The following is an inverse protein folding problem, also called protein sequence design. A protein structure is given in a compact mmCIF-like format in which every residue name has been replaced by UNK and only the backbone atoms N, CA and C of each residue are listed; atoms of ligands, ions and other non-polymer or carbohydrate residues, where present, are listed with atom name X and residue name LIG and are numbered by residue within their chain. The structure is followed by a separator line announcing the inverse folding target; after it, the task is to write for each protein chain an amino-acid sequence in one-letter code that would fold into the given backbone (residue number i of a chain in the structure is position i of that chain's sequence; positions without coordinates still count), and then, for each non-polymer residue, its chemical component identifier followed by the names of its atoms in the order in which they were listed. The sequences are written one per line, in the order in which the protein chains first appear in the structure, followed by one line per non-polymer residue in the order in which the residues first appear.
data_IF_194572042089
#
_entry.id   IF_194572042089
#
_cell.length_a   1.000
_cell.length_b   1.000
_cell.length_c   1.000
_cell.angle_alpha   90.00
_cell.angle_beta   90.00
_cell.angle_gamma   90.00
#
_symmetry.space_group_name_H-M   'P 1'
#
loop_
_entity.id
_entity.type
_entity.pdbx_description
1 polymer ?
#
# COMPACT_ATOMS: atom_id res chain seq x y z
N UNK A 1 -5.25 -15.78 1.77
CA UNK A 1 -5.43 -15.20 3.39
C UNK A 1 -5.57 -13.53 2.35
N UNK A 2 -6.69 -13.19 2.36
CA UNK A 2 -7.38 -11.58 1.81
C UNK A 2 -7.75 -10.96 3.22
N UNK A 3 -7.22 -9.67 3.11
CA UNK A 3 -7.64 -8.57 3.96
C UNK A 3 -6.97 -7.43 3.94
N UNK A 4 -7.69 -6.04 4.54
CA UNK A 4 -7.04 -4.74 4.00
C UNK A 4 -5.87 -4.57 5.00
N UNK A 5 -5.16 -3.49 5.09
CA UNK A 5 -4.07 -2.51 5.51
C UNK A 5 -4.57 -2.75 7.18
N UNK A 6 -3.54 -3.55 7.52
CA UNK A 6 -3.81 -3.41 8.97
C UNK A 6 -4.59 -4.26 9.60
N UNK A 7 -4.93 -5.52 8.63
CA UNK A 7 -5.84 -6.70 9.40
C UNK A 7 -5.33 -7.97 9.86
N UNK A 8 -3.57 -7.69 10.23
CA UNK A 8 -2.83 -8.51 11.02
C UNK A 8 -2.59 -9.25 10.08
N UNK A 9 -2.28 -9.83 8.92
CA UNK A 9 -1.90 -10.71 7.96
C UNK A 9 -0.29 -10.83 8.14
N UNK A 10 0.05 -10.05 8.19
CA UNK A 10 1.72 -10.32 8.52
C UNK A 10 2.14 -10.99 9.56
N UNK A 11 1.29 -10.43 10.91
CA UNK A 11 1.15 -10.98 12.23
C UNK A 11 1.25 -12.77 12.56
N UNK A 12 -0.24 -12.83 11.07
CA UNK A 12 -0.65 -14.27 11.44
C UNK A 12 0.01 -15.01 10.72
N UNK A 13 0.90 -14.64 9.34
CA UNK A 13 2.37 -14.92 8.69
C UNK A 13 3.49 -15.82 10.11
N UNK A 14 3.34 -14.37 10.90
CA UNK A 14 4.84 -14.75 11.86
C UNK A 14 4.40 -16.03 12.59
N UNK A 15 3.47 -15.87 13.11
CA UNK A 15 2.78 -16.58 14.13
C UNK A 15 2.70 -18.08 13.41
N UNK A 16 2.22 -18.39 12.22
CA UNK A 16 2.17 -19.77 11.42
C UNK A 16 3.45 -20.20 11.60
N UNK A 17 4.66 -19.30 11.01
CA UNK A 17 5.96 -19.74 10.86
C UNK A 17 6.48 -20.40 11.90
N UNK A 18 6.20 -19.34 13.49
CA UNK A 18 6.90 -19.68 14.64
C UNK A 18 5.76 -21.44 15.19
N UNK A 19 4.95 -21.20 14.70
CA UNK A 19 4.07 -22.60 14.94
C UNK A 19 4.66 -23.65 13.87
N UNK A 20 5.10 -23.71 12.96
CA UNK A 20 5.44 -24.81 12.02
C UNK A 20 7.28 -24.77 12.28
N UNK A 21 7.54 -23.57 12.85
CA UNK A 21 9.19 -24.32 13.74
C UNK A 21 9.23 -25.00 15.05
N UNK A 22 8.27 -24.76 15.89
CA UNK A 22 8.48 -24.83 17.20
C UNK A 22 7.48 -26.26 17.25
N UNK A 23 6.35 -26.67 16.93
CA UNK A 23 5.58 -28.11 16.64
C UNK A 23 6.26 -29.27 16.84
N UNK A 24 6.22 -30.14 17.30
CA UNK A 24 7.05 -31.51 17.49
C UNK A 24 6.83 -32.15 16.06
N UNK A 25 5.29 -31.81 15.28
CA UNK A 25 4.66 -32.52 14.41
C UNK A 25 5.40 -31.86 13.08
N UNK A 26 5.55 -30.77 13.10
CA UNK A 26 6.07 -29.74 12.14
C UNK A 26 7.35 -29.33 11.42
N UNK A 27 8.24 -29.50 13.21
CA UNK A 27 9.66 -28.78 13.28
C UNK A 27 10.27 -29.74 11.70
N UNK A 28 10.25 -30.50 11.01
CA UNK A 28 10.79 -31.24 10.43
C UNK A 28 10.82 -30.51 9.21
N UNK A 29 9.20 -29.39 8.88
CA UNK A 29 9.14 -29.17 7.36
C UNK A 29 10.32 -27.77 7.19
N UNK A 30 10.57 -27.78 6.19
CA UNK A 30 11.42 -26.52 5.41
C UNK A 30 10.28 -25.57 4.84
N UNK A 31 10.36 -24.50 5.65
CA UNK A 31 8.97 -23.43 5.99
C UNK A 31 9.80 -22.22 5.20
N UNK A 32 9.47 -21.48 4.52
CA UNK A 32 10.34 -20.31 4.03
C UNK A 32 9.12 -19.22 4.32
N UNK A 33 9.58 -17.87 4.51
CA UNK A 33 8.76 -16.45 4.96
C UNK A 33 9.27 -16.15 3.69
N UNK A 34 8.56 -15.23 2.92
CA UNK A 34 8.63 -14.86 1.60
C UNK A 34 8.13 -13.55 1.65
N UNK A 35 8.68 -12.61 1.37
CA UNK A 35 8.57 -11.13 1.49
C UNK A 35 9.31 -10.08 -0.21
N UNK A 36 8.86 -9.26 -0.83
CA UNK A 36 8.92 -8.83 -1.88
C UNK A 36 9.75 -7.51 -1.71
N UNK A 37 9.33 -7.11 -0.32
CA UNK A 37 9.73 -5.79 0.48
C UNK A 37 11.15 -5.76 1.00
N UNK A 38 12.12 -5.27 0.57
CA UNK A 38 13.03 -4.99 1.32
C UNK A 38 13.21 -4.45 3.14
N UNK A 39 12.69 -3.35 3.00
CA UNK A 39 12.49 -2.82 4.39
C UNK A 39 11.71 -3.87 5.31
N UNK A 40 10.71 -4.48 4.89
CA UNK A 40 10.01 -5.45 5.87
C UNK A 40 11.39 -6.86 6.25
N UNK A 41 11.89 -7.33 5.16
CA UNK A 41 12.81 -8.53 4.86
C UNK A 41 13.81 -8.15 6.28
N UNK A 42 14.34 -6.33 6.22
CA UNK A 42 15.15 -6.19 7.24
C UNK A 42 14.71 -5.77 8.57
N UNK A 43 13.08 -5.92 8.51
CA UNK A 43 12.70 -5.29 10.05
C UNK A 43 12.53 -7.28 10.49
N UNK A 44 11.82 -8.08 9.65
CA UNK A 44 12.06 -9.27 9.93
C UNK A 44 13.11 -9.97 10.60
N UNK A 45 14.57 -9.89 9.76
CA UNK A 45 15.83 -9.99 9.97
C UNK A 45 16.16 -10.24 10.98
N UNK A 46 15.73 -8.26 11.80
CA UNK A 46 16.24 -8.26 13.40
C UNK A 46 15.03 -9.22 14.28
N UNK A 47 13.94 -9.09 13.60
CA UNK A 47 12.99 -9.63 14.44
C UNK A 47 13.57 -11.84 15.16
N UNK A 48 14.18 -12.26 13.91
CA UNK A 48 14.75 -13.85 14.40
C UNK A 48 15.44 -14.01 15.35
N UNK A 49 16.14 -12.81 15.39
CA UNK A 49 16.87 -12.94 17.22
C UNK A 49 16.04 -12.78 18.62
N UNK A 50 14.94 -12.69 18.46
CA UNK A 50 13.70 -12.75 19.26
C UNK A 50 12.70 -13.81 19.47
N UNK A 51 12.85 -14.51 18.63
CA UNK A 51 12.19 -15.35 17.78
C UNK A 51 12.53 -17.25 17.90
N UNK A 52 12.60 -17.77 18.79
CA UNK A 52 13.02 -19.45 18.49
C UNK A 52 12.49 -19.62 17.83
N UNK A 53 13.90 -20.71 16.86
CA UNK A 53 13.39 -21.32 15.61
C UNK A 53 13.31 -20.83 14.56
N UNK A 54 13.33 -19.20 14.44
CA UNK A 54 13.26 -18.81 13.14
C UNK A 54 14.96 -18.57 12.78
N UNK A 55 15.24 -18.56 11.79
CA UNK A 55 16.79 -18.15 11.01
C UNK A 55 16.92 -16.97 9.97
N UNK A 56 17.53 -16.21 10.11
CA UNK A 56 17.48 -15.36 9.18
C UNK A 56 17.94 -15.93 7.88
N UNK A 57 18.10 -17.18 7.56
CA UNK A 57 18.25 -17.71 6.20
C UNK A 57 16.43 -18.30 5.62
N UNK A 58 15.52 -18.28 6.74
CA UNK A 58 14.43 -18.54 6.41
C UNK A 58 13.06 -17.31 6.16
N UNK A 59 14.16 -16.17 5.74
CA UNK A 59 13.38 -14.86 5.50
C UNK A 59 14.19 -14.78 3.97
N UNK A 60 13.09 -15.21 3.04
CA UNK A 60 13.41 -14.91 1.93
C UNK A 60 12.52 -13.55 0.87
N UNK A 61 13.83 -13.09 -0.10
CA UNK A 61 13.13 -12.60 -1.31
C UNK A 61 12.76 -13.29 -2.39
N UNK A 62 11.83 -12.99 -3.24
CA UNK A 62 11.28 -14.29 -4.33
C UNK A 62 12.59 -15.07 -5.50
N UNK A 63 13.48 -14.41 -5.55
CA UNK A 63 14.80 -14.56 -5.80
C UNK A 63 15.80 -15.95 -4.99
N UNK A 64 15.49 -15.69 -3.63
CA UNK A 64 16.10 -16.25 -3.26
C UNK A 64 15.21 -17.44 -2.78
N UNK A 65 14.22 -17.88 -3.13
CA UNK A 65 13.59 -18.51 -2.75
C UNK A 65 13.60 -19.93 -4.16
N UNK A 66 13.96 -19.64 -5.43
CA UNK A 66 14.50 -19.84 -6.58
C UNK A 66 15.93 -20.87 -6.42
N UNK A 67 16.51 -20.52 -5.27
CA UNK A 67 17.96 -20.95 -5.30
C UNK A 67 18.35 -22.29 -4.70
N UNK A 68 16.87 -22.47 -3.97
CA UNK A 68 16.71 -24.16 -3.33
C UNK A 68 15.61 -24.57 -4.05
N UNK A 69 15.97 -25.82 -4.22
CA UNK A 69 15.54 -27.33 -4.54
C UNK A 69 13.90 -27.56 -4.19
N UNK A 70 13.43 -27.29 -2.67
CA UNK A 70 12.08 -27.13 -2.61
C UNK A 70 11.99 -26.55 -1.38
N UNK A 71 10.98 -26.36 -1.14
CA UNK A 71 10.07 -25.86 0.50
C UNK A 71 8.77 -26.69 0.14
N UNK A 72 8.66 -27.15 1.88
CA UNK A 72 7.07 -28.08 2.02
C UNK A 72 6.25 -27.03 2.34
N UNK A 73 6.61 -25.61 2.66
CA UNK A 73 5.95 -24.57 3.11
C UNK A 73 6.22 -23.46 2.54
N UNK A 74 5.54 -22.45 2.27
CA UNK A 74 6.08 -21.34 1.84
C UNK A 74 4.72 -20.22 2.34
N UNK A 75 5.24 -19.22 3.13
CA UNK A 75 4.20 -17.95 3.54
C UNK A 75 4.98 -16.54 2.98
N UNK A 76 4.20 -16.43 2.14
CA UNK A 76 4.06 -15.26 1.36
C UNK A 76 3.39 -13.89 1.76
N UNK A 77 4.19 -13.18 2.17
CA UNK A 77 3.76 -11.74 2.93
C UNK A 77 3.51 -10.53 1.85
N UNK A 78 2.78 -9.84 1.10
CA UNK A 78 2.62 -9.14 0.44
C UNK A 78 2.58 -9.42 -0.75
N UNK A 79 1.94 -10.50 -1.47
CA UNK A 79 2.08 -11.58 -2.04
C UNK A 79 1.39 -10.90 -3.92
N UNK A 80 0.43 -9.95 -3.16
CA UNK A 80 -0.09 -8.33 -4.76
C UNK A 80 1.15 -7.72 -5.11
N UNK A 81 2.68 -7.87 -4.03
CA UNK A 81 3.66 -7.19 -5.48
C UNK A 81 4.66 -8.30 -5.81
N UNK A 82 4.18 -9.19 -5.99
CA UNK A 82 4.98 -10.35 -6.50
C UNK A 82 4.98 -10.11 -8.42
N UNK A 83 6.09 -9.41 -8.44
CA UNK A 83 6.26 -9.44 -9.46
C UNK A 83 6.47 -10.22 -11.14
N UNK A 84 7.16 -9.37 -12.08
CA UNK A 84 6.76 -10.33 -13.60
C UNK A 84 8.03 -9.61 -14.56
N UNK A 85 8.34 -10.58 -15.43
CA UNK A 85 9.23 -9.66 -16.52
C UNK A 85 8.89 -8.50 -16.85
N UNK A 86 7.75 -7.75 -17.12
CA UNK A 86 7.57 -6.51 -17.01
C UNK A 86 7.65 -5.46 -15.83
N UNK A 87 8.26 -5.72 -15.06
CA UNK A 87 8.64 -5.56 -13.76
C UNK A 87 10.28 -4.97 -13.29
N UNK A 88 10.30 -6.32 -14.00
CA UNK A 88 12.41 -6.82 -13.92
C UNK A 88 12.99 -5.40 -14.42
N UNK A 89 12.61 -4.57 -15.08
CA UNK A 89 13.53 -3.37 -15.60
C UNK A 89 14.92 -3.51 -15.96
N UNK A 90 16.20 -3.59 -15.33
CA UNK A 90 17.37 -3.62 -15.63
C UNK A 90 17.74 -5.59 -14.96
N UNK A 91 16.87 -6.04 -14.27
CA UNK A 91 17.09 -7.20 -13.72
C UNK A 91 16.65 -8.34 -14.87
N UNK A 92 15.98 -7.63 -16.18
CA UNK A 92 15.25 -8.94 -17.08
C UNK A 92 15.94 -9.88 -17.25
N UNK A 93 17.33 -10.14 -17.22
CA UNK A 93 18.51 -10.71 -17.80
C UNK A 93 18.27 -12.26 -16.69
N UNK A 94 18.58 -11.58 -15.58
CA UNK A 94 18.12 -12.60 -14.62
C UNK A 94 16.92 -13.25 -14.26
N UNK A 95 15.80 -12.44 -14.29
CA UNK A 95 14.38 -12.95 -14.46
C UNK A 95 14.43 -14.11 -15.49
N UNK A 96 14.42 -13.85 -16.49
CA UNK A 96 14.67 -15.03 -17.61
C UNK A 96 15.55 -16.03 -17.47
N UNK A 97 16.78 -15.83 -17.31
CA UNK A 97 17.30 -16.83 -16.40
C UNK A 97 16.85 -17.83 -15.47
N UNK A 98 15.81 -17.48 -14.53
CA UNK A 98 15.46 -17.80 -13.42
C UNK A 98 14.42 -19.06 -13.64
N UNK A 99 13.75 -17.83 -14.78
CA UNK A 99 12.39 -18.56 -15.70
C UNK A 99 13.04 -20.16 -16.29
N UNK A 100 14.00 -19.93 -17.41
CA UNK A 100 14.62 -20.92 -17.72
C UNK A 100 15.26 -22.41 -17.02
N UNK A 101 15.93 -21.73 -15.48
CA UNK A 101 16.67 -22.99 -14.48
C UNK A 101 15.15 -23.53 -13.99
N UNK A 102 13.77 -22.96 -13.93
CA UNK A 102 12.37 -23.23 -13.38
C UNK A 102 11.86 -23.79 -14.20
N UNK A 103 12.51 -24.05 -15.66
CA UNK A 103 11.22 -24.67 -16.79
C UNK A 103 10.16 -23.94 -17.25
N UNK A 104 10.16 -22.58 -17.04
CA UNK A 104 8.80 -21.69 -17.03
C UNK A 104 8.63 -20.55 -17.84
N UNK A 105 8.21 -20.42 -18.97
CA UNK A 105 7.93 -19.20 -19.66
C UNK A 105 8.50 -18.24 -19.69
N UNK A 106 9.55 -17.05 -20.05
CA UNK A 106 9.60 -16.17 -19.94
C UNK A 106 8.47 -15.22 -19.64
N UNK A 107 7.70 -15.39 -19.73
CA UNK A 107 5.99 -14.48 -19.77
C UNK A 107 5.82 -14.97 -18.33
N UNK A 108 6.19 -15.97 -17.59
CA UNK A 108 5.87 -16.32 -16.25
C UNK A 108 6.06 -15.11 -15.53
N UNK A 109 5.45 -15.12 -13.92
CA UNK A 109 5.71 -14.16 -13.37
C UNK A 109 6.08 -14.88 -11.82
N UNK A 110 6.68 -14.15 -11.05
CA UNK A 110 7.22 -14.32 -9.65
C UNK A 110 5.87 -15.65 -8.65
N UNK A 111 4.64 -15.50 -8.72
CA UNK A 111 3.72 -16.17 -8.17
C UNK A 111 3.95 -17.91 -8.86
N UNK A 112 4.16 -17.96 -10.13
CA UNK A 112 4.32 -19.12 -10.42
C UNK A 112 5.83 -19.71 -9.50
N UNK A 113 6.91 -18.34 -9.86
CA UNK A 113 8.31 -19.41 -9.11
C UNK A 113 7.75 -19.82 -7.62
N UNK A 114 6.81 -19.24 -6.57
CA UNK A 114 6.53 -19.72 -5.79
C UNK A 114 6.20 -20.67 -5.98
N UNK A 115 5.09 -21.15 -6.42
CA UNK A 115 4.50 -22.65 -6.80
C UNK A 115 5.19 -23.71 -7.31
N UNK A 116 6.83 -23.36 -7.98
CA UNK A 116 7.38 -24.63 -8.89
C UNK A 116 8.03 -24.52 -7.89
N UNK A 117 8.11 -24.16 -6.59
CA UNK A 117 9.85 -24.29 -5.67
C UNK A 117 8.56 -24.48 -4.04
N UNK A 118 7.44 -24.73 -4.54
CA UNK A 118 6.66 -25.46 -2.78
C UNK A 118 5.73 -26.35 -3.31
N UNK A 119 5.51 -26.94 -1.83
CA UNK A 119 4.97 -28.00 -2.13
C UNK A 119 3.19 -27.28 -1.57
N UNK A 120 2.91 -26.44 -0.40
CA UNK A 120 1.93 -25.94 0.10
C UNK A 120 2.28 -24.18 0.04
N UNK A 121 1.78 -23.56 -0.77
CA UNK A 121 2.08 -22.08 -0.64
C UNK A 121 0.93 -20.94 0.26
N UNK A 122 1.03 -20.26 1.44
CA UNK A 122 -0.10 -19.73 2.00
C UNK A 122 0.42 -17.72 1.56
N UNK A 123 -0.01 -17.57 1.01
CA UNK A 123 -0.47 -16.52 -0.14
C UNK A 123 -1.45 -15.37 0.93
N UNK A 124 -0.81 -14.38 1.63
CA UNK A 124 -1.37 -12.86 2.08
C UNK A 124 -1.22 -11.85 1.54
N UNK A 125 -2.52 -11.55 0.98
CA UNK A 125 -2.69 -10.01 0.15
C UNK A 125 -3.92 -9.34 0.35
N UNK A 126 -3.64 -7.99 -0.20
CA UNK A 126 -4.48 -7.34 -0.48
C UNK A 126 -4.95 -6.82 -2.02
N UNK A 127 -5.70 -7.29 -2.04
CA UNK A 127 -6.58 -6.45 -3.63
C UNK A 127 -6.30 -5.07 -3.87
N UNK A 128 -7.10 -4.20 -2.66
CA UNK A 128 -7.30 -2.85 -2.85
C UNK A 128 -5.62 -2.08 -3.06
N UNK A 129 -4.80 -2.63 -2.51
CA UNK A 129 -3.00 -1.95 -2.30
C UNK A 129 -2.60 -2.29 -4.19
N UNK A 130 -3.13 -3.10 -4.76
CA UNK A 130 -2.78 -2.96 -6.39
C UNK A 130 -2.18 -2.03 -6.96
N UNK A 131 -1.12 -1.35 -7.12
CA UNK A 131 -0.94 0.16 -7.45
C UNK A 131 -0.32 -0.08 -9.04
N UNK A 132 -0.21 -1.26 -9.49
CA UNK A 132 0.53 -1.27 -10.60
C UNK A 132 -0.40 -1.46 -11.65
N UNK A 133 -0.06 -1.42 -13.35
CA UNK A 133 -0.85 -1.63 -14.01
C UNK A 133 -1.45 -2.91 -13.72
N UNK A 134 -2.93 -3.23 -15.04
CA UNK A 134 -2.62 -5.13 -15.65
C UNK A 134 -1.62 -5.54 -16.24
N UNK A 135 -1.16 -6.68 -15.98
CA UNK A 135 0.26 -7.47 -16.49
C UNK A 135 1.45 -6.62 -15.65
N UNK A 136 1.55 -6.01 -14.69
CA UNK A 136 2.56 -5.72 -14.14
C UNK A 136 2.25 -6.33 -12.35
N UNK A 137 1.20 -6.38 -12.30
CA UNK A 137 0.97 -7.26 -10.66
C UNK A 137 -0.66 -7.36 -10.46
N UNK A 138 -1.66 -6.57 -11.37
CA UNK A 138 -2.49 -6.85 -11.08
C UNK A 138 -3.55 -8.16 -11.75
N UNK A 139 -3.19 -8.88 -12.48
CA UNK A 139 -3.72 -10.06 -13.51
C UNK A 139 -2.83 -11.39 -12.87
N UNK A 140 -1.77 -10.84 -12.38
CA UNK A 140 -0.78 -12.18 -11.87
C UNK A 140 -0.85 -13.00 -10.86
N UNK A 141 -1.92 -12.51 -9.73
CA UNK A 141 -1.89 -13.16 -8.53
C UNK A 141 -3.97 -14.01 -8.54
N UNK A 142 -4.31 -13.24 -9.14
CA UNK A 142 -5.63 -13.49 -9.16
C UNK A 142 -6.17 -14.60 -10.62
N UNK A 143 -5.60 -14.10 -11.98
CA UNK A 143 -5.61 -14.85 -12.78
C UNK A 143 -4.52 -16.19 -12.73
N UNK A 144 -3.82 -16.64 -11.70
CA UNK A 144 -2.71 -17.58 -11.21
C UNK A 144 -3.65 -18.73 -10.38
N UNK A 145 -4.25 -17.49 -9.55
CA UNK A 145 -5.22 -18.33 -8.44
C UNK A 145 -6.70 -18.70 -9.29
N UNK A 146 -6.98 -18.30 -10.66
CA UNK A 146 -8.17 -18.89 -11.31
C UNK A 146 -7.67 -19.92 -12.00
N UNK A 147 -6.32 -20.04 -12.59
CA UNK A 147 -6.03 -20.89 -13.51
C UNK A 147 -5.77 -22.09 -12.77
N UNK A 148 -4.92 -22.04 -11.10
CA UNK A 148 -5.23 -23.08 -10.60
C UNK A 148 -6.53 -23.81 -9.68
N UNK A 149 -7.57 -23.05 -9.92
CA UNK A 149 -8.53 -23.33 -9.58
C UNK A 149 -8.80 -24.09 -10.84
N UNK A 150 -8.80 -23.95 -11.92
CA UNK A 150 -9.17 -24.40 -13.10
C UNK A 150 -8.40 -25.80 -13.50
N UNK A 151 -7.47 -25.98 -13.18
CA UNK A 151 -6.82 -27.15 -12.90
C UNK A 151 -6.90 -27.78 -11.68
N UNK A 152 -7.82 -27.44 -11.12
CA UNK A 152 -8.25 -28.72 -9.96
C UNK A 152 -6.92 -28.22 -8.84
N UNK A 153 -6.00 -27.64 -8.56
CA UNK A 153 -5.71 -27.52 -7.46
C UNK A 153 -6.60 -27.26 -6.24
N UNK A 154 -6.52 -27.40 -5.02
CA UNK A 154 -7.12 -27.04 -4.32
C UNK A 154 -6.44 -25.99 -3.65
N UNK A 155 -7.94 -24.89 -3.47
CA UNK A 155 -7.47 -23.77 -3.61
C UNK A 155 -8.44 -23.48 -2.08
N UNK A 156 -8.14 -22.66 -0.58
CA UNK A 156 -8.73 -22.13 0.06
C UNK A 156 -8.66 -20.72 0.55
N UNK A 157 -9.68 -19.59 0.61
CA UNK A 157 -9.53 -18.43 1.05
C UNK A 157 -10.40 -18.35 2.08
N UNK A 158 -9.44 -17.69 2.91
CA UNK A 158 -10.02 -16.81 3.66
C UNK A 158 -9.86 -15.29 4.27
N UNK A 159 -10.80 -14.97 4.21
CA UNK A 159 -10.72 -13.13 4.80
C UNK A 159 -10.24 -12.83 6.21
N UNK A 160 -9.20 -11.63 6.43
CA UNK A 160 -8.71 -11.41 7.91
C UNK A 160 -9.70 -9.42 7.62
N UNK A 161 -11.15 -9.27 8.20
CA UNK A 161 -12.13 -8.58 8.55
C UNK A 161 -11.43 -7.22 9.75
N UNK A 162 -10.86 -7.51 10.55
CA UNK A 162 -11.05 -6.44 11.70
C UNK A 162 -9.71 -5.90 11.53
N UNK A 163 -9.97 -4.51 11.34
CA UNK A 163 -8.67 -3.49 11.21
C UNK A 163 -8.21 -3.21 12.41
N UNK A 164 -7.11 -3.25 13.04
CA UNK A 164 -6.04 -2.37 14.16
C UNK A 164 -5.52 -1.67 14.22
N UNK A 165 -5.04 -1.23 13.37
CA UNK A 165 -3.77 -0.09 13.16
C UNK A 165 -4.76 0.83 12.79
N UNK A 166 -5.14 1.55 11.84
CA UNK A 166 -6.08 2.79 11.34
C UNK A 166 -7.01 3.08 12.48
N UNK A 167 -7.04 4.02 13.57
CA UNK A 167 -8.43 4.21 14.09
C UNK A 167 -9.49 4.57 13.50
N UNK A 168 -9.69 4.79 12.51
CA UNK A 168 -10.66 5.40 11.60
C UNK A 168 -11.75 4.06 11.48
N UNK A 169 -11.47 2.89 11.50
CA UNK A 169 -11.37 1.29 11.15
C UNK A 169 -11.81 1.05 10.17
N UNK A 170 -12.97 -0.15 9.70
CA UNK A 170 -13.00 -0.60 8.57
C UNK A 170 -13.72 0.11 7.67
N UNK A 171 -14.28 1.39 8.57
CA UNK A 171 -15.80 2.23 7.83
C UNK A 171 -14.91 3.44 7.10
N UNK A 172 -13.77 3.79 7.72
CA UNK A 172 -13.02 4.75 7.23
C UNK A 172 -12.33 3.98 5.60
N UNK A 173 -12.03 2.84 5.81
CA UNK A 173 -11.23 2.39 5.03
C UNK A 173 -12.10 2.05 3.56
N UNK A 174 -13.67 1.75 4.05
CA UNK A 174 -14.24 1.61 2.97
C UNK A 174 -14.94 2.79 2.27
N UNK A 175 -15.30 3.92 3.56
CA UNK A 175 -15.32 5.00 3.04
C UNK A 175 -14.44 5.89 1.77
N UNK A 176 -13.68 5.70 2.18
CA UNK A 176 -12.16 6.37 1.34
C UNK A 176 -12.05 5.80 -0.10
N UNK A 177 -12.29 4.44 -0.04
CA UNK A 177 -12.22 3.72 -1.41
C UNK A 177 -13.40 3.78 -2.07
N UNK A 178 -14.56 3.84 -1.81
CA UNK A 178 -15.87 3.98 -2.28
C UNK A 178 -15.73 5.45 -2.91
N UNK A 179 -15.80 6.69 -1.78
CA UNK A 179 -15.80 8.14 -2.07
C UNK A 179 -14.30 8.64 -3.88
N UNK A 180 -13.44 7.81 -3.60
CA UNK A 180 -12.68 7.91 -5.50
C UNK A 180 -12.84 6.81 -6.13
N UNK A 181 -13.90 6.02 -5.79
CA UNK A 181 -14.26 4.48 -6.84
C UNK A 181 -16.03 5.20 -7.63
N UNK A 182 -16.31 6.33 -7.21
CA UNK A 182 -17.57 7.05 -7.55
C UNK A 182 -18.42 5.85 -7.20
N UNK A 183 -18.48 5.23 -6.03
CA UNK A 183 -19.39 4.09 -5.16
C UNK A 183 -19.83 4.92 -3.61
N UNK A 184 -19.54 6.24 -3.46
CA UNK A 184 -20.02 6.90 -1.97
C UNK A 184 -21.35 6.49 -2.16
N UNK A 185 -22.47 6.85 -3.31
CA UNK A 185 -24.16 6.34 -2.77
C UNK A 185 -23.54 5.06 -1.48
N UNK A 186 -23.25 4.13 -1.58
CA UNK A 186 -23.26 3.16 -0.73
C UNK A 186 -22.94 3.51 0.57
N UNK A 187 -23.17 4.40 1.05
CA UNK A 187 -22.39 4.89 2.55
C UNK A 187 -23.45 6.17 2.55
N UNK A 188 -24.77 6.41 1.60
CA UNK A 188 -26.01 7.22 2.20
C UNK A 188 -26.97 6.92 3.10
N UNK A 189 -26.46 8.06 4.01
CA UNK A 189 -27.35 7.69 5.20
C UNK A 189 -26.12 7.85 6.35
N UNK A 190 -24.90 7.53 5.85
CA UNK A 190 -23.78 7.54 7.05
C UNK A 190 -23.52 8.96 7.94
N UNK A 191 -23.40 8.79 8.97
CA UNK A 191 -23.07 10.51 9.98
C UNK A 191 -21.58 10.50 9.76
N UNK A 192 -20.89 11.24 8.69
CA UNK A 192 -19.88 11.38 8.56
C UNK A 192 -19.34 12.40 9.54
N UNK A 193 -19.85 13.12 10.27
CA UNK A 193 -19.56 14.39 10.84
C UNK A 193 -19.45 13.11 12.25
N UNK A 194 -20.12 12.31 12.51
CA UNK A 194 -20.07 11.14 13.67
C UNK A 194 -18.64 10.24 13.11
N UNK A 195 -18.29 10.04 12.04
CA UNK A 195 -17.64 9.41 11.69
C UNK A 195 -15.77 10.11 12.01
N UNK A 196 -15.58 11.20 11.51
CA UNK A 196 -14.71 11.99 11.64
C UNK A 196 -14.56 12.92 12.46
N UNK A 197 -15.59 13.08 13.94
CA UNK A 197 -15.61 13.72 14.88
C UNK A 197 -14.44 13.41 15.69
N UNK A 198 -13.24 14.80 15.74
CA UNK A 198 -12.09 14.65 17.01
C UNK A 198 -12.46 14.59 18.13
N UNK A 199 -13.61 14.65 18.69
CA UNK A 199 -14.25 14.49 20.12
C UNK A 199 -14.04 13.38 20.47
N UNK A 200 -13.31 12.83 21.73
CA UNK A 200 -12.98 11.78 22.51
C UNK A 200 -14.53 10.82 22.42
N UNK A 201 -14.27 9.76 22.66
CA UNK A 201 -15.81 8.79 23.01
C UNK A 201 -16.02 8.91 24.55
N UNK A 202 -17.65 9.36 24.67
CA UNK A 202 -18.05 9.80 26.64
C UNK A 202 -17.47 8.41 27.55
N UNK A 203 -16.93 8.64 28.26
CA UNK A 203 -16.20 7.85 29.04
C UNK A 203 -16.98 7.02 30.26
N UNK A 204 -18.29 7.70 30.73
CA UNK A 204 -19.46 7.29 31.18
C UNK A 204 -20.08 6.30 30.53
N UNK A 205 -19.65 5.72 29.34
CA UNK A 205 -20.75 4.74 28.57
C UNK A 205 -19.57 3.39 28.72
N UNK A 206 -18.69 3.06 29.90
CA UNK A 206 -18.14 2.02 30.13
C UNK A 206 -17.11 0.71 29.26
N UNK A 207 -16.78 2.15 27.76
CA UNK A 207 -15.97 1.32 26.97
C UNK A 207 -14.22 1.87 27.52
N UNK A 208 -13.26 0.06 27.81
CA UNK A 208 -11.97 0.45 27.94
C UNK A 208 -11.01 1.67 26.93
N UNK A 209 -11.85 1.99 25.79
CA UNK A 209 -11.34 2.96 24.86
C UNK A 209 -11.53 4.23 24.87
N UNK A 210 -12.04 4.54 25.99
CA UNK A 210 -13.04 6.21 25.91
C UNK A 210 -12.00 7.36 25.44
N UNK A 211 -10.42 7.41 26.42
CA UNK A 211 -9.78 8.31 26.11
C UNK A 211 -8.98 8.89 24.51
N UNK A 212 -9.86 7.65 24.09
CA UNK A 212 -9.01 7.53 22.29
C UNK A 212 -9.80 8.97 20.91
N UNK A 213 -9.14 9.95 21.05
CA UNK A 213 -10.16 10.38 20.15
C UNK A 213 -10.41 9.83 19.14
N UNK A 214 -11.64 10.25 18.35
CA UNK A 214 -12.00 9.42 17.36
C UNK A 214 -10.90 10.07 16.19
N UNK A 215 -11.20 9.39 14.60
CA UNK A 215 -10.36 9.87 13.77
C UNK A 215 -10.48 11.37 12.60
N UNK A 216 -9.60 11.61 12.65
CA UNK A 216 -10.11 13.12 12.13
C UNK A 216 -9.62 12.70 10.31
N UNK A 217 -10.61 13.13 9.60
CA UNK A 217 -10.45 13.20 8.21
C UNK A 217 -10.49 14.89 7.70
N UNK A 218 -9.70 15.51 7.12
CA UNK A 218 -9.72 16.43 7.32
C UNK A 218 -9.41 17.32 5.79
N UNK A 219 -10.33 18.20 5.09
CA UNK A 219 -9.40 19.06 3.57
C UNK A 219 -9.15 20.03 4.29
N UNK A 220 -7.59 20.55 3.98
CA UNK A 220 -7.41 21.91 4.34
C UNK A 220 -7.38 22.99 2.88
N UNK A 221 -7.89 23.83 3.22
CA UNK A 221 -7.91 24.47 1.80
C UNK A 221 -6.89 25.74 1.27
N UNK A 222 -6.35 25.72 2.16
CA UNK A 222 -4.47 26.65 1.45
C UNK A 222 -3.66 25.59 2.23
N UNK A 223 -2.72 26.01 0.72
CA UNK A 223 -1.77 24.96 0.65
C UNK A 223 -0.53 25.15 1.96
N UNK A 224 -0.41 26.64 2.03
CA UNK A 224 0.77 27.33 3.48
C UNK A 224 0.18 26.26 5.21
N UNK A 225 -1.64 26.24 5.06
CA UNK A 225 -1.91 25.72 6.29
C UNK A 225 -1.99 24.45 6.63
N UNK A 226 -2.17 23.71 5.27
CA UNK A 226 -1.39 22.19 4.95
C UNK A 226 -0.05 22.14 5.39
N UNK A 227 1.13 22.84 5.12
CA UNK A 227 2.04 22.75 5.08
C UNK A 227 2.63 23.23 6.80
N UNK A 228 2.25 23.97 7.36
CA UNK A 228 2.17 24.66 8.75
C UNK A 228 1.43 23.60 9.90
N UNK A 229 0.69 22.68 9.64
CA UNK A 229 0.01 21.93 10.39
C UNK A 229 0.52 20.55 10.44
N UNK A 230 1.45 20.12 9.01
CA UNK A 230 2.18 19.03 8.92
C UNK A 230 3.41 19.21 9.86
N UNK A 231 3.84 20.65 9.97
CA UNK A 231 5.34 20.35 10.86
C UNK A 231 4.98 20.51 12.34
N UNK A 232 3.38 21.08 12.68
CA UNK A 232 3.16 21.24 13.91
C UNK A 232 2.62 19.36 14.52
N UNK A 233 2.35 18.59 13.95
CA UNK A 233 2.01 17.25 13.80
C UNK A 233 3.23 16.52 13.89
N UNK A 234 4.44 16.98 13.08
CA UNK A 234 5.66 16.07 13.17
C UNK A 234 6.48 16.67 14.64
N UNK A 235 6.51 18.11 14.94
CA UNK A 235 6.76 18.32 16.42
C UNK A 235 5.85 17.68 17.52
N UNK A 236 4.61 17.55 17.50
CA UNK A 236 3.90 16.64 18.89
C UNK A 236 4.31 15.17 18.88
N UNK A 237 4.36 14.58 17.77
CA UNK A 237 3.96 12.73 17.49
C UNK A 237 5.20 12.48 16.56
N UNK A 238 5.80 13.04 15.72
CA UNK A 238 6.91 12.40 14.78
C UNK A 238 5.86 11.45 13.38
N UNK A 239 6.52 11.08 12.52
CA UNK A 239 6.25 10.50 11.06
C UNK A 239 4.81 11.18 10.46
N UNK A 240 4.64 12.24 10.45
CA UNK A 240 3.98 13.20 9.80
C UNK A 240 4.31 13.36 8.33
N UNK A 241 3.56 12.68 7.77
CA UNK A 241 4.31 13.08 6.22
C UNK A 241 3.54 13.48 5.17
N UNK A 242 3.90 14.14 4.17
CA UNK A 242 3.64 14.93 3.16
C UNK A 242 3.40 13.69 2.00
N UNK A 243 1.94 13.15 1.07
CA UNK A 243 2.32 12.56 0.26
C UNK A 243 1.73 13.05 -1.47
N UNK A 244 1.61 12.45 -2.07
CA UNK A 244 0.59 12.30 -3.33
C UNK A 244 0.94 11.77 -4.33
N UNK A 245 -0.03 11.20 -5.24
CA UNK A 245 0.13 10.40 -6.85
C UNK A 245 1.20 10.49 -7.65
N UNK A 246 2.34 9.73 -8.23
CA UNK A 246 3.42 10.36 -8.74
C UNK A 246 2.89 10.85 -10.42
N UNK A 247 2.62 12.39 -10.08
CA UNK A 247 2.16 13.34 -11.03
C UNK A 247 2.95 14.87 -11.33
N UNK A 248 3.85 14.91 -10.47
CA UNK A 248 5.24 15.80 -11.43
C UNK A 248 6.33 15.10 -11.72
N UNK A 249 6.95 16.28 -12.78
CA UNK A 249 8.08 15.70 -12.91
C UNK A 249 9.37 16.09 -12.01
N UNK A 250 10.23 14.71 -12.06
CA UNK A 250 11.46 14.71 -11.10
C UNK A 250 12.60 15.40 -11.61
N UNK A 251 12.40 16.68 -11.56
CA UNK A 251 13.60 17.68 -12.18
C UNK A 251 14.55 17.18 -10.80
N UNK A 252 14.61 17.39 -9.75
CA UNK A 252 15.15 17.65 -8.70
C UNK A 252 16.27 16.12 -8.68
N UNK A 253 15.91 15.21 -9.42
CA UNK A 253 16.91 13.78 -9.70
C UNK A 253 17.89 14.43 -10.48
N UNK A 254 18.04 15.58 -11.01
CA UNK A 254 18.96 15.63 -12.13
C UNK A 254 19.38 16.88 -12.02
N UNK A 255 18.75 17.74 -11.14
CA UNK A 255 19.39 19.00 -10.67
C UNK A 255 19.07 19.89 -9.03
N UNK A 256 19.62 19.26 -8.16
CA UNK A 256 19.78 19.55 -7.06
C UNK A 256 18.89 20.84 -6.34
N UNK A 257 18.94 21.90 -7.03
CA UNK A 257 18.65 23.46 -6.77
C UNK A 257 17.41 23.56 -7.58
N UNK A 258 16.72 22.95 -7.62
CA UNK A 258 15.47 22.75 -8.60
C UNK A 258 14.30 22.52 -7.39
N UNK A 259 13.08 22.95 -7.64
CA UNK A 259 11.88 21.94 -7.72
C UNK A 259 11.03 21.26 -8.57
N UNK A 260 10.44 20.37 -7.88
CA UNK A 260 9.43 19.55 -8.75
C UNK A 260 8.07 20.05 -8.78
N UNK A 261 7.59 20.76 -7.85
CA UNK A 261 6.34 21.52 -8.10
C UNK A 261 6.07 22.62 -7.20
N UNK A 262 5.29 23.31 -7.63
CA UNK A 262 5.25 24.88 -6.86
C UNK A 262 3.31 24.86 -6.43
N UNK A 263 2.88 24.67 -5.59
CA UNK A 263 1.42 25.03 -5.04
C UNK A 263 1.39 26.09 -4.22
N UNK A 264 0.68 26.97 -4.71
CA UNK A 264 -0.14 28.23 -4.36
C UNK A 264 1.27 28.98 -3.69
N UNK A 265 2.49 29.09 -4.41
CA UNK A 265 3.56 29.97 -4.04
C UNK A 265 4.16 29.12 -3.58
N UNK A 266 4.48 28.17 -2.77
CA UNK A 266 5.18 27.50 -2.14
C UNK A 266 5.62 26.04 -2.85
N UNK A 267 7.18 25.82 -3.21
CA UNK A 267 7.96 25.05 -3.94
C UNK A 267 8.15 24.00 -2.77
N UNK A 268 8.20 22.84 -3.67
CA UNK A 268 8.05 21.40 -2.85
C UNK A 268 9.14 20.28 -4.08
N UNK A 269 9.61 19.51 -3.83
CA UNK A 269 10.78 18.77 -3.48
C UNK A 269 10.21 16.99 -4.02
N UNK A 270 10.03 16.17 -4.65
CA UNK A 270 9.89 14.91 -4.22
C UNK A 270 11.02 14.08 -3.64
N UNK A 271 10.73 12.88 -2.77
CA UNK A 271 11.76 12.28 -2.02
C UNK A 271 12.83 12.24 -2.42
N UNK A 272 13.70 12.55 -1.62
CA UNK A 272 15.68 12.41 -2.17
C UNK A 272 16.23 11.13 -2.11
N UNK A 273 15.44 10.08 -1.73
CA UNK A 273 15.88 8.64 -0.87
C UNK A 273 14.49 7.60 -2.04
N UNK A 274 14.82 6.91 -2.57
CA UNK A 274 13.92 5.62 -2.84
C UNK A 274 13.84 4.79 -2.10
N UNK A 275 14.61 4.97 -0.73
CA UNK A 275 14.88 3.74 0.42
C UNK A 275 14.78 4.24 1.41
N UNK A 276 13.92 4.14 2.48
CA UNK A 276 13.49 4.37 3.58
C UNK A 276 13.18 5.81 3.37
N UNK A 277 12.61 6.45 2.51
CA UNK A 277 12.54 7.82 2.69
C UNK A 277 11.53 8.10 4.08
N UNK A 278 10.61 7.68 4.19
CA UNK A 278 9.81 8.12 5.66
C UNK A 278 10.50 8.25 7.17
N UNK A 279 11.81 7.31 7.19
CA UNK A 279 12.55 7.83 8.16
C UNK A 279 14.06 8.74 8.00
N UNK A 280 13.58 9.14 7.41
CA UNK A 280 15.03 9.86 6.77
C UNK A 280 15.01 11.87 6.76
N UNK A 281 15.67 12.01 8.03
CA UNK A 281 15.76 13.21 8.23
C UNK A 281 15.46 14.46 7.35
N UNK A 282 15.40 14.66 6.04
CA UNK A 282 14.39 15.33 5.23
C UNK A 282 13.46 15.02 5.02
N UNK A 283 12.93 13.86 5.52
CA UNK A 283 11.35 13.77 4.74
C UNK A 283 10.09 14.80 5.13
N UNK A 284 10.11 15.40 6.00
CA UNK A 284 9.27 16.71 6.63
C UNK A 284 9.17 17.51 5.28
N UNK A 285 10.26 18.26 4.69
CA UNK A 285 10.50 18.89 3.46
C UNK A 285 10.02 18.20 2.16
N UNK A 286 9.72 17.00 2.24
CA UNK A 286 9.90 16.56 0.93
C UNK A 286 8.36 16.34 0.92
N UNK A 287 7.91 15.60 -0.42
CA UNK A 287 6.66 14.98 -1.10
C UNK A 287 6.82 13.34 -1.24
N UNK A 288 6.76 12.44 -0.30
CA UNK A 288 6.32 11.33 -0.96
C UNK A 288 5.42 10.78 -1.97
N UNK A 289 5.81 9.81 -3.15
CA UNK A 289 5.23 9.01 -3.80
C UNK A 289 4.28 7.98 -3.27
N UNK A 290 3.40 7.30 -3.88
CA UNK A 290 3.06 6.25 -3.43
C UNK A 290 4.14 4.55 -3.31
N UNK A 291 5.15 4.48 -4.08
CA UNK A 291 6.41 4.21 -3.90
C UNK A 291 7.00 3.65 -2.92
N UNK A 292 7.27 5.23 -2.19
CA UNK A 292 7.99 4.90 -1.37
C UNK A 292 7.36 5.20 0.37
N UNK A 293 6.21 5.45 0.08
CA UNK A 293 5.43 5.18 1.60
C UNK A 293 4.47 3.70 1.68
N UNK A 294 4.43 3.19 0.58
CA UNK A 294 4.25 1.91 0.50
C UNK A 294 4.87 0.93 1.50
N UNK A 295 4.01 0.36 2.53
CA UNK A 295 4.32 -0.38 3.48
C UNK A 295 4.97 0.08 4.88
N UNK A 296 5.19 1.49 4.78
CA UNK A 296 4.79 2.51 6.20
C UNK A 296 3.99 2.94 6.97
N UNK A 297 4.09 3.17 8.08
CA UNK A 297 3.42 3.67 9.02
C UNK A 297 3.27 4.83 9.14
N UNK A 298 2.35 5.68 8.83
CA UNK A 298 2.51 7.35 9.14
C UNK A 298 1.52 7.42 11.04
N UNK A 299 2.17 8.06 11.63
CA UNK A 299 1.21 9.01 12.59
C UNK A 299 -0.09 9.90 11.63
N UNK A 300 0.62 10.88 11.16
CA UNK A 300 -0.40 11.97 10.28
C UNK A 300 -0.23 11.80 8.90
N UNK A 301 -0.99 11.37 8.37
CA UNK A 301 -1.13 11.41 6.56
C UNK A 301 -1.54 12.74 6.07
N UNK A 302 -0.42 13.74 5.31
CA UNK A 302 -0.77 14.95 4.89
C UNK A 302 -0.89 14.12 2.91
N UNK A 303 -2.11 14.37 2.69
CA UNK A 303 -2.24 13.67 0.98
C UNK A 303 -2.64 14.69 -0.24
N UNK A 304 -2.06 14.93 -0.71
CA UNK A 304 -2.00 15.84 -1.87
C UNK A 304 -2.62 15.17 -2.92
N UNK A 305 -4.10 15.53 -3.03
CA UNK A 305 -4.72 14.85 -4.34
C UNK A 305 -4.29 15.49 -5.53
N UNK A 306 -3.31 15.35 -6.60
CA UNK A 306 -2.83 15.67 -7.36
C UNK A 306 -3.81 15.79 -8.60
N UNK A 307 -3.19 16.55 -9.46
CA UNK A 307 -3.62 16.72 -10.88
C UNK A 307 -4.08 15.40 -11.83
N UNK A 308 -3.10 14.23 -11.20
CA UNK A 308 -3.92 13.14 -12.05
C UNK A 308 -5.58 12.41 -11.63
N UNK A 309 -5.99 13.04 -10.81
CA UNK A 309 -7.31 12.91 -10.23
C UNK A 309 -8.22 13.93 -10.14
N UNK A 310 -9.47 13.79 -10.68
CA UNK A 310 -10.07 15.42 -10.55
C UNK A 310 -11.69 14.85 -10.66
N UNK A 311 -12.80 15.90 -10.32
CA UNK A 311 -14.04 15.60 -10.50
C UNK A 311 -14.84 15.77 -12.22
N UNK A 312 -14.76 15.13 -12.57
CA UNK A 312 -16.20 15.76 -14.22
C UNK A 312 -17.34 15.75 -13.95
N UNK A 313 -17.37 16.98 -13.90
CA UNK A 313 -19.25 17.79 -13.57
C UNK A 313 -19.55 17.06 -14.54
N UNK A 314 -19.48 17.02 -15.77
CA UNK A 314 -20.76 16.91 -16.84
C UNK A 314 -20.67 15.27 -16.59
N UNK A 315 -20.25 13.82 -16.33
CA UNK A 315 -20.04 12.80 -15.86
C UNK A 315 -20.45 12.19 -14.46
N UNK A 316 -20.68 13.52 -14.00
CA UNK A 316 -21.21 13.01 -12.36
C UNK A 316 -20.00 12.07 -11.40
N UNK A 317 -18.50 12.56 -12.22
CA UNK A 317 -17.67 11.16 -11.40
C UNK A 317 -16.41 11.42 -11.44
N UNK A 318 -15.39 10.99 -10.49
CA UNK A 318 -14.14 11.35 -9.97
C UNK A 318 -13.66 10.42 -11.17
N UNK A 319 -12.68 10.84 -11.81
CA UNK A 319 -11.97 10.66 -13.06
C UNK A 319 -10.15 10.74 -12.87
N UNK A 320 -9.45 9.69 -13.84
CA UNK A 320 -8.64 9.99 -13.55
C UNK A 320 -7.71 11.01 -15.12
N UNK A 321 -6.74 11.61 -14.94
CA UNK A 321 -6.26 12.28 -15.83
C UNK A 321 -4.80 11.84 -16.18
N UNK A 322 -4.99 10.77 -17.47
CA UNK A 322 -3.16 10.31 -17.85
C UNK A 322 -2.44 11.21 -18.15
N UNK A 323 -2.44 12.42 -18.74
CA UNK A 323 -1.46 13.33 -19.03
C UNK A 323 -0.57 13.60 -17.67
N UNK A 324 -1.27 13.82 -16.43
CA UNK A 324 -0.54 14.11 -15.34
C UNK A 324 -0.15 13.31 -14.57
N UNK A 325 -0.55 11.85 -14.91
CA UNK A 325 0.24 10.35 -14.51
C UNK A 325 1.74 10.58 -14.81
N UNK A 326 2.59 10.33 -14.26
CA UNK A 326 4.14 10.64 -14.55
C UNK A 326 4.79 8.92 -14.55
N UNK A 327 3.84 8.26 -13.74
CA UNK A 327 4.81 6.68 -14.26
C UNK A 327 4.70 5.97 -15.36
N UNK A 328 5.41 6.22 -16.27
CA UNK A 328 5.67 6.02 -17.98
C UNK A 328 5.63 4.31 -18.04
N UNK A 329 6.00 3.20 -17.03
CA UNK A 329 6.16 2.34 -17.23
C UNK A 329 4.61 1.72 -17.13
N UNK A 330 3.49 2.15 -16.10
CA UNK A 330 2.75 1.96 -15.95
C UNK A 330 1.53 2.63 -16.98
N UNK A 331 2.03 3.46 -17.11
CA UNK A 331 0.83 4.26 -18.08
C UNK A 331 1.24 3.57 -19.54
N UNK A 332 2.25 3.13 -20.18
CA UNK A 332 2.21 2.30 -21.42
C UNK A 332 1.66 1.09 -21.18
N UNK A 333 1.70 0.46 -20.32
CA UNK A 333 1.11 -0.46 -20.39
C UNK A 333 -0.76 -1.10 -19.64
N UNK A 334 -1.27 -0.20 -18.99
CA UNK A 334 -2.67 0.03 -18.61
C UNK A 334 -3.09 0.66 -19.88
N UNK A 335 -4.45 -0.23 -20.04
CA UNK A 335 -5.78 0.53 -20.56
C UNK A 335 -6.18 1.70 -19.60
N UNK A 336 -7.13 2.57 -19.88
CA UNK A 336 -7.39 2.91 -19.56
C UNK A 336 -8.34 3.02 -18.26
N UNK A 337 -9.29 2.37 -17.72
CA UNK A 337 -10.22 1.66 -17.17
C UNK A 337 -8.89 1.14 -16.21
N UNK A 338 -7.84 0.56 -16.58
CA UNK A 338 -6.60 -0.16 -15.37
C UNK A 338 -6.24 1.10 -15.10
N UNK A 339 -5.84 2.03 -15.48
CA UNK A 339 -5.09 3.29 -15.05
C UNK A 339 -5.95 4.00 -14.31
N UNK A 340 -7.40 4.66 -14.35
CA UNK A 340 -8.25 4.98 -13.50
C UNK A 340 -8.28 3.88 -11.91
N UNK A 341 -8.29 2.61 -12.19
CA UNK A 341 -8.13 1.94 -11.08
C UNK A 341 -6.94 2.29 -10.17
N UNK A 342 -5.63 1.94 -10.76
CA UNK A 342 -4.30 2.12 -10.46
C UNK A 342 -4.42 3.24 -9.61
N UNK A 343 -4.65 4.38 -10.53
CA UNK A 343 -4.93 6.03 -10.00
C UNK A 343 -5.61 5.86 -8.75
N UNK A 344 -7.13 5.38 -8.59
CA UNK A 344 -7.98 5.08 -7.06
C UNK A 344 -7.24 4.68 -5.81
N UNK A 345 -6.61 3.30 -6.32
CA UNK A 345 -5.76 2.64 -5.52
C UNK A 345 -4.59 2.97 -4.65
N UNK A 346 -4.17 4.01 -5.69
CA UNK A 346 -2.54 5.00 -5.20
C UNK A 346 -3.25 5.83 -4.20
N UNK A 347 -4.46 6.47 -4.51
CA UNK A 347 -4.82 7.63 -3.82
C UNK A 347 -5.72 6.84 -2.03
N UNK A 348 -6.13 6.12 -2.26
CA UNK A 348 -6.54 4.89 -1.28
C UNK A 348 -5.75 4.29 -0.48
N UNK A 349 -4.53 3.60 -1.05
CA UNK A 349 -2.96 3.25 -0.08
C UNK A 349 -2.92 4.62 0.61
N UNK A 350 -2.77 5.98 0.06
CA UNK A 350 -2.05 7.41 0.73
C UNK A 350 -3.08 7.65 1.78
N UNK A 351 -4.44 7.43 1.59
CA UNK A 351 -5.24 8.08 2.58
C UNK A 351 -5.58 7.32 3.92
N UNK A 352 -4.95 5.93 3.69
CA UNK A 352 -4.77 5.02 4.68
C UNK A 352 -3.84 4.72 5.32
N UNK A 353 -2.42 5.40 5.05
CA UNK A 353 -1.85 5.49 5.76
C UNK A 353 -1.28 6.00 7.34
N UNK A 354 -2.20 7.22 7.31
CA UNK A 354 -2.14 8.06 8.63
C UNK A 354 -3.50 6.88 9.51
N UNK A 355 -2.10 6.84 10.99
CA UNK A 355 -2.59 5.93 11.88
C UNK A 355 -3.93 6.63 12.76
N UNK A 356 -3.26 7.86 13.20
CA UNK A 356 -4.10 8.86 14.03
C UNK A 356 -5.15 9.82 13.24
N UNK A 357 -4.49 10.53 11.93
CA UNK A 357 -5.38 11.40 11.33
C UNK A 357 -4.90 11.71 10.03
N UNK A 358 -6.03 12.07 8.95
CA UNK A 358 -5.24 12.20 7.64
C UNK A 358 -5.60 13.59 7.13
N UNK A 359 -4.92 14.34 6.49
CA UNK A 359 -5.24 15.41 5.88
C UNK A 359 -4.97 15.57 4.53
N UNK A 360 -6.16 16.24 4.09
CA UNK A 360 -6.37 16.44 2.17
C UNK A 360 -5.89 17.84 1.96
N UNK A 361 -4.90 17.78 1.07
CA UNK A 361 -4.96 18.66 0.10
C UNK A 361 -5.88 18.35 -1.49
N UNK A 362 -6.86 19.31 -2.13
CA UNK A 362 -6.91 18.95 -3.40
C UNK A 362 -7.08 20.12 -4.40
N UNK A 363 -5.98 19.56 -5.23
CA UNK A 363 -5.52 20.55 -6.63
C UNK A 363 -6.83 20.75 -7.43
N UNK A 364 -7.37 19.65 -7.69
CA UNK A 364 -8.72 20.22 -8.77
C UNK A 364 -9.78 21.05 -7.96
N UNK A 365 -10.59 21.80 -7.97
CA UNK A 365 -11.35 22.83 -7.40
C UNK A 365 -12.90 22.03 -7.99
N UNK A 366 -13.35 21.48 -8.84
CA UNK A 366 -14.39 20.55 -8.75
C UNK A 366 -14.55 19.29 -7.87
N UNK A 367 -12.85 18.46 -8.27
CA UNK A 367 -13.05 17.55 -6.80
C UNK A 367 -12.62 18.15 -5.21
N UNK A 368 -12.71 19.08 -5.11
CA UNK A 368 -12.80 19.87 -3.75
C UNK A 368 -14.03 20.18 -3.36
N UNK A 369 -14.90 20.84 -4.21
CA UNK A 369 -16.21 20.67 -3.98
C UNK A 369 -17.15 19.45 -3.80
N UNK A 370 -17.01 18.56 -4.30
CA UNK A 370 -16.77 17.00 -4.59
C UNK A 370 -16.87 16.75 -3.51
N UNK A 371 -15.66 16.57 -2.94
CA UNK A 371 -15.30 15.41 -1.39
C UNK A 371 -15.40 16.35 -0.67
N UNK A 372 -15.75 17.77 -0.57
CA UNK A 372 -16.20 18.30 0.73
C UNK A 372 -17.34 18.21 1.29
N UNK A 373 -18.23 17.31 0.10
CA UNK A 373 -19.67 17.17 0.89
C UNK A 373 -19.73 16.10 1.96
N UNK A 374 -18.78 15.41 1.99
CA UNK A 374 -18.14 14.07 2.27
C UNK A 374 -17.35 14.65 3.52
N UNK A 375 -16.51 15.09 3.38
CA UNK A 375 -15.37 15.44 4.26
C UNK A 375 -15.61 17.02 4.59
N UNK A 376 -15.25 16.87 6.20
CA UNK A 376 -14.78 18.33 7.13
C UNK A 376 -14.08 19.29 6.09
N UNK A 377 -14.04 20.43 5.47
CA UNK A 377 -13.13 21.76 5.31
C UNK A 377 -12.66 21.88 6.77
N UNK A 378 -11.73 21.77 7.17
CA UNK A 378 -10.65 22.55 8.59
C UNK A 378 -10.02 23.95 8.51
#
# INVERSE_FOLDING_TARGET
MNGTQGTGKTILAISLMFKFKNEPNLSGLRVGFVTPMEPLSKTLNKLTHFLPGFKPGDILSPSDVTKNDRYDILLVDEAHRLGNYLTAGAGIGAFYNTCERLSLPRTSNQVDWIFKCCDKAYLFYDPKQQVRASGLNRDGLEQRLNQLEEASVETEEFSLRTQMRVRGGDKYLDFVYNLLDNKVYMHAGMKLDMLFSSEPYDSRAGDPNSDVPGYQLGIISRFEDFCSMQQAKEEEVGLSRMTAGFVWKWETKKHTDTFDTVIEGVPKRWNSSQKDWVNSPNAINEVGCIHTVQGYDLNYGFVILGPDIYYDTDKGAVCANKANFKDAVTKKKASDDDLRTIIVNAYYVLMTRGMLETFLYVCDPALKEYVSQYIPVI
#
